data_IF_893350670290
#
_entry.id   IF_893350670290
#
_cell.length_a   1.000
_cell.length_b   1.000
_cell.length_c   1.000
_cell.angle_alpha   90.00
_cell.angle_beta   90.00
_cell.angle_gamma   90.00
#
_symmetry.space_group_name_H-M   'P 1'
#
loop_
_entity.id
_entity.type
_entity.pdbx_description
1 polymer ?
#
# COMPACT_ATOMS: atom_id res chain seq x y z
N UNK A 1 12.48 12.28 16.36
CA UNK A 1 12.76 10.91 16.29
C UNK A 1 11.42 10.21 16.61
N UNK A 2 10.81 10.47 17.32
CA UNK A 2 9.38 9.86 18.03
C UNK A 2 8.25 9.47 17.01
N UNK A 3 8.18 10.26 15.75
CA UNK A 3 7.32 10.39 14.72
C UNK A 3 7.38 9.72 13.51
N UNK A 4 8.67 9.02 13.15
CA UNK A 4 8.85 7.99 12.33
C UNK A 4 7.84 6.90 12.40
N UNK A 5 8.15 6.12 13.99
CA UNK A 5 7.54 4.62 14.51
C UNK A 5 5.87 5.28 14.27
N UNK A 6 5.57 6.15 14.52
CA UNK A 6 3.94 6.30 13.91
C UNK A 6 3.15 6.49 12.91
N UNK A 7 4.44 7.07 11.68
CA UNK A 7 4.01 7.13 10.34
C UNK A 7 4.54 5.53 9.98
N UNK A 8 5.39 4.79 10.23
CA UNK A 8 5.77 3.44 9.89
C UNK A 8 4.14 2.41 10.19
N UNK A 9 3.92 2.53 11.42
CA UNK A 9 2.38 1.94 11.97
C UNK A 9 1.37 2.28 10.76
N UNK A 10 1.26 3.67 10.96
CA UNK A 10 -0.06 4.19 10.25
C UNK A 10 0.20 3.93 8.45
N UNK A 11 1.21 4.04 7.85
CA UNK A 11 1.41 3.77 6.54
C UNK A 11 1.14 2.15 6.46
N UNK A 12 1.57 1.24 7.40
CA UNK A 12 1.39 -0.01 7.65
C UNK A 12 -0.36 -0.54 7.90
N UNK A 13 -0.52 0.00 8.79
CA UNK A 13 -2.46 -0.14 8.81
C UNK A 13 -3.29 0.43 7.78
N UNK A 14 -2.87 1.11 7.60
CA UNK A 14 -3.89 2.01 6.02
C UNK A 14 -3.44 0.95 4.77
N UNK A 15 -2.12 0.01 4.42
CA UNK A 15 -2.10 -0.27 3.51
C UNK A 15 -2.30 -1.89 3.68
N UNK A 16 -2.75 -2.54 5.43
CA UNK A 16 -3.41 -3.18 5.57
C UNK A 16 -5.15 -3.50 5.41
N UNK A 17 -5.57 -2.03 5.85
CA UNK A 17 -7.08 -1.93 5.34
C UNK A 17 -7.28 -1.98 3.79
N UNK A 18 -6.40 -1.56 2.77
CA UNK A 18 -6.48 -1.78 1.76
C UNK A 18 -6.56 -2.56 1.18
N UNK A 19 -5.24 -3.18 1.35
CA UNK A 19 -5.51 -5.14 0.62
C UNK A 19 -6.40 -5.58 1.38
N UNK A 20 -7.28 -5.73 2.46
CA UNK A 20 -8.51 -5.94 3.10
C UNK A 20 -9.66 -6.19 2.25
N UNK A 21 -9.97 -4.82 1.72
CA UNK A 21 -10.63 -4.14 0.91
C UNK A 21 -10.97 -4.89 -0.47
N UNK A 22 -9.94 -5.38 -0.85
CA UNK A 22 -9.22 -6.26 -2.25
C UNK A 22 -9.83 -7.11 -2.38
N UNK A 23 -9.08 -8.14 -0.76
CA UNK A 23 -9.37 -9.66 -0.67
C UNK A 23 -11.10 -10.43 -0.01
N UNK A 24 -11.44 -8.88 0.67
CA UNK A 24 -13.26 -9.08 0.56
C UNK A 24 -14.15 -8.68 -0.53
N UNK A 25 -13.45 -8.69 -1.60
CA UNK A 25 -14.59 -8.47 -2.90
C UNK A 25 -15.54 -7.43 -2.20
N UNK A 26 -15.13 -6.04 -1.20
CA UNK A 26 -15.99 -4.68 -1.09
C UNK A 26 -16.18 -4.28 -2.12
N UNK A 27 -15.69 -4.38 -3.31
CA UNK A 27 -16.01 -3.44 -4.15
C UNK A 27 -16.62 -4.30 -5.40
N UNK A 28 -16.63 -5.02 -5.18
CA UNK A 28 -17.37 -6.50 -6.30
C UNK A 28 -16.59 -7.43 -6.67
N UNK A 29 -17.08 -8.78 -7.48
CA UNK A 29 -16.29 -9.39 -8.21
C UNK A 29 -14.59 -8.94 -8.28
N UNK A 30 -13.25 -8.77 -7.57
CA UNK A 30 -11.98 -8.83 -7.83
C UNK A 30 -11.50 -9.86 -8.65
N UNK A 31 -10.90 -9.79 -9.66
CA UNK A 31 -9.97 -10.15 -10.44
C UNK A 31 -8.90 -10.56 -9.50
N UNK A 32 -8.49 -12.21 -9.98
CA UNK A 32 -7.61 -13.11 -9.34
C UNK A 32 -6.17 -12.16 -8.51
N UNK A 33 -5.91 -11.46 -9.24
CA UNK A 33 -4.64 -11.12 -9.48
C UNK A 33 -4.77 -9.18 -8.83
N UNK A 34 -5.95 -8.94 -8.17
CA UNK A 34 -6.49 -7.99 -7.23
C UNK A 34 -6.42 -8.35 -5.76
N UNK A 35 -7.05 -9.48 -5.88
CA UNK A 35 -6.74 -10.69 -4.69
C UNK A 35 -5.00 -10.80 -3.87
N UNK A 36 -4.98 -11.34 -5.08
CA UNK A 36 -3.04 -11.60 -4.82
C UNK A 36 -2.26 -10.12 -4.48
N UNK A 37 -2.44 -9.06 -5.03
CA UNK A 37 -2.48 -7.85 -4.75
C UNK A 37 -2.27 -7.29 -3.71
N UNK A 38 -3.68 -7.69 -3.28
CA UNK A 38 -4.50 -7.59 -1.47
C UNK A 38 -3.73 -8.11 -1.09
N UNK A 39 -3.41 -9.23 -0.76
CA UNK A 39 -3.25 -10.41 0.01
C UNK A 39 -1.58 -9.70 0.20
N UNK A 40 -0.85 -9.49 -0.65
CA UNK A 40 0.77 -8.89 -0.93
C UNK A 40 0.93 -7.46 0.18
N UNK A 41 -0.36 -6.70 -0.38
CA UNK A 41 -0.59 -5.45 0.74
C UNK A 41 -0.67 -5.38 2.29
N UNK A 42 -1.48 -6.71 2.61
CA UNK A 42 -1.44 -7.51 4.07
C UNK A 42 -0.50 -7.68 4.60
N UNK A 43 0.63 -8.16 3.66
CA UNK A 43 1.85 -9.18 4.44
C UNK A 43 2.70 -7.95 4.50
N UNK A 44 2.89 -7.02 3.65
CA UNK A 44 3.84 -5.98 3.62
C UNK A 44 3.97 -5.01 4.69
N UNK A 45 2.36 -4.57 5.02
CA UNK A 45 1.71 -3.69 5.59
C UNK A 45 1.79 -3.95 6.93
N UNK A 46 1.74 -5.54 7.72
CA UNK A 46 1.85 -6.40 9.02
C UNK A 46 3.51 -6.27 8.90
N UNK A 47 4.19 -6.65 8.55
CA UNK A 47 5.77 -6.14 8.26
C UNK A 47 6.05 -4.68 8.60
N UNK A 48 5.73 -3.67 7.69
CA UNK A 48 6.03 -2.38 8.12
C UNK A 48 5.42 -2.15 9.74
N UNK A 49 4.75 -2.46 10.24
CA UNK A 49 3.56 -2.55 11.61
C UNK A 49 4.12 -2.78 12.65
N UNK A 50 4.70 -4.36 12.28
CA UNK A 50 5.48 -5.16 13.75
C UNK A 50 6.92 -4.27 13.56
N UNK A 51 7.77 -3.74 12.83
CA UNK A 51 8.88 -3.09 13.04
C UNK A 51 8.71 -1.70 13.05
N UNK A 52 7.55 -1.02 12.84
CA UNK A 52 7.18 0.58 13.25
C UNK A 52 7.04 0.23 14.85
N UNK A 53 6.39 -0.90 15.74
CA UNK A 53 6.07 -1.30 17.02
C UNK A 53 7.71 -1.66 17.75
N UNK A 54 8.44 -2.53 16.74
CA UNK A 54 10.14 -3.06 17.51
C UNK A 54 11.23 -2.43 16.77
N UNK A 55 11.32 -1.78 17.31
CA UNK A 55 12.24 -0.06 16.57
C UNK A 55 13.33 -0.92 16.82
N UNK A 56 13.84 -1.78 17.44
CA UNK A 56 15.56 -1.77 17.60
C UNK A 56 16.04 -3.26 17.00
N UNK A 57 14.99 -4.34 16.21
CA UNK A 57 15.23 -5.83 15.80
C UNK A 57 15.73 -5.58 14.27
N UNK A 58 15.17 -4.20 13.51
CA UNK A 58 15.70 -4.06 12.11
C UNK A 58 16.61 -3.17 12.27
N UNK A 59 17.82 -3.01 10.73
CA UNK A 59 18.42 -2.02 10.39
C UNK A 59 17.27 -1.02 9.50
N UNK A 60 17.74 0.38 10.11
CA UNK A 60 17.21 1.63 8.83
C UNK A 60 16.88 1.50 7.38
N UNK A 61 18.33 0.32 6.82
CA UNK A 61 18.36 -0.09 5.59
C UNK A 61 16.88 -0.89 4.88
N UNK A 62 17.07 -2.04 5.93
CA UNK A 62 15.85 -2.70 5.82
C UNK A 62 14.61 -2.44 5.85
N UNK A 63 14.32 -1.87 6.66
CA UNK A 63 12.74 -0.80 6.92
C UNK A 63 12.51 0.11 5.84
N UNK A 64 13.97 0.72 5.25
CA UNK A 64 13.88 2.00 3.74
C UNK A 64 13.26 0.92 3.16
N UNK A 65 13.97 -0.29 2.31
CA UNK A 65 13.74 -1.15 1.78
C UNK A 65 12.39 -1.85 1.72
N UNK A 66 11.68 -2.34 2.61
CA UNK A 66 10.50 -3.13 2.93
C UNK A 66 9.25 -1.88 2.32
N UNK A 67 9.54 -0.46 3.13
CA UNK A 67 8.59 0.68 2.54
C UNK A 67 8.66 1.46 1.36
N UNK A 68 9.80 1.08 0.90
CA UNK A 68 10.08 1.00 -0.84
C UNK A 68 9.32 0.09 -1.57
N UNK A 69 9.62 -0.77 -1.09
CA UNK A 69 8.51 -2.42 -1.80
C UNK A 69 6.89 -1.96 -1.63
N UNK A 70 6.40 -1.49 -0.85
CA UNK A 70 5.57 -0.94 -0.02
C UNK A 70 4.78 0.11 -0.88
N UNK A 71 5.57 1.05 -1.26
CA UNK A 71 4.92 1.67 -2.20
C UNK A 71 5.17 1.68 -3.83
N UNK A 72 6.05 1.01 -4.08
CA UNK A 72 5.87 0.17 -5.30
C UNK A 72 4.77 -0.35 -5.44
N UNK A 73 3.94 -1.42 -5.02
CA UNK A 73 2.96 -2.11 -5.15
C UNK A 73 1.65 -1.20 -5.22
N UNK A 74 1.68 0.09 -4.86
CA UNK A 74 0.78 1.11 -4.57
C UNK A 74 0.60 1.91 -6.39
N UNK A 75 1.94 1.89 -6.65
CA UNK A 75 2.54 2.52 -8.30
C UNK A 75 1.22 2.04 -9.22
N UNK A 76 0.79 0.50 -9.73
CA UNK A 76 0.08 0.27 -10.49
C UNK A 76 -1.34 0.33 -10.80
N UNK A 77 -1.56 0.55 -8.93
CA UNK A 77 -2.96 1.00 -8.68
C UNK A 77 -3.49 2.19 -8.84
N UNK A 78 -2.43 3.06 -8.76
CA UNK A 78 -2.28 4.48 -9.06
C UNK A 78 -2.41 4.97 -10.67
N UNK A 79 -1.71 3.84 -11.53
CA UNK A 79 -2.03 4.37 -12.96
C UNK A 79 -3.05 3.50 -13.49
N UNK A 80 -3.52 2.45 -13.05
CA UNK A 80 -4.68 1.77 -13.67
C UNK A 80 -5.81 2.65 -13.67
N UNK A 81 -5.80 3.35 -12.08
CA UNK A 81 -6.74 3.96 -12.02
C UNK A 81 -6.77 5.55 -12.45
N UNK A 82 -5.69 6.11 -12.31
CA UNK A 82 -5.93 7.58 -13.43
C UNK A 82 -6.23 7.10 -14.86
N UNK A 83 -5.88 5.70 -15.30
CA UNK A 83 -6.02 5.77 -16.94
C UNK A 83 -7.36 5.02 -17.34
N UNK A 84 -8.24 4.43 -16.06
CA UNK A 84 -9.56 3.63 -16.40
C UNK A 84 -10.66 4.69 -15.61
N UNK A 85 -10.37 6.13 -15.15
CA UNK A 85 -11.26 6.27 -14.04
C UNK A 85 -13.17 6.95 -15.15
N UNK A 86 -13.73 6.21 -14.64
CA UNK A 86 -14.92 5.95 -15.05
C UNK A 86 -15.16 5.67 -16.06
N UNK A 87 -14.67 4.47 -16.19
CA UNK A 87 -14.46 3.31 -16.94
C UNK A 87 -14.56 1.98 -16.49
N UNK A 88 -15.18 1.35 -17.15
CA UNK A 88 -15.41 -0.79 -16.74
C UNK A 88 -14.04 -0.98 -16.49
N UNK A 89 -13.51 -1.88 -15.90
CA UNK A 89 -12.30 -2.28 -16.30
C UNK A 89 -12.52 -4.09 -16.44
N UNK A 90 -12.46 -4.79 -16.77
CA UNK A 90 -12.27 -5.81 -17.03
C UNK A 90 -10.95 -6.86 -18.13
N UNK A 91 -10.75 -7.83 -17.24
CA UNK A 91 -9.27 -9.00 -17.89
C UNK A 91 -9.97 -9.86 -19.12
N UNK A 92 -11.38 -9.93 -18.99
CA UNK A 92 -12.25 -10.99 -20.09
C UNK A 92 -12.74 -12.11 -19.52
N UNK A 93 -12.77 -12.24 -17.73
CA UNK A 93 -12.78 -13.26 -16.97
C UNK A 93 -13.82 -13.50 -15.80
N UNK A 94 -14.94 -13.48 -15.94
CA UNK A 94 -16.39 -12.79 -17.01
C UNK A 94 -16.02 -11.38 -16.41
N UNK A 95 -16.87 -10.21 -17.14
CA UNK A 95 -17.04 -8.58 -17.17
C UNK A 95 -17.53 -9.04 -15.89
N UNK A 96 -16.86 -8.20 -15.13
CA UNK A 96 -17.47 -7.71 -13.92
C UNK A 96 -17.43 -6.20 -14.07
N UNK A 97 -18.55 -5.69 -13.43
CA UNK A 97 -18.91 -4.29 -13.59
C UNK A 97 -18.04 -3.57 -12.61
N UNK A 98 -16.86 -3.63 -12.55
CA UNK A 98 -15.80 -2.77 -11.76
C UNK A 98 -15.56 -1.70 -12.39
N UNK A 99 -16.24 -0.51 -12.18
CA UNK A 99 -15.91 0.78 -12.21
C UNK A 99 -14.69 1.19 -11.56
N UNK A 100 -14.11 1.86 -12.43
CA UNK A 100 -12.42 2.50 -11.99
C UNK A 100 -13.31 4.01 -11.11
N UNK A 101 -13.37 4.13 -9.67
CA UNK A 101 -13.65 5.59 -9.13
C UNK A 101 -12.34 5.59 -8.14
N UNK A 102 -12.05 6.92 -8.04
CA UNK A 102 -11.03 7.72 -7.18
C UNK A 102 -11.30 7.33 -5.88
N UNK A 103 -12.39 6.81 -5.37
CA UNK A 103 -12.35 6.19 -3.74
C UNK A 103 -11.13 5.11 -3.81
N UNK A 104 -10.81 4.47 -4.79
CA UNK A 104 -10.68 3.26 -4.90
C UNK A 104 -8.63 3.46 -4.78
N UNK A 105 -8.78 4.23 -5.68
CA UNK A 105 -7.07 5.23 -5.70
C UNK A 105 -6.73 5.90 -5.08
N UNK A 106 -7.50 6.60 -3.98
CA UNK A 106 -7.11 7.60 -3.33
C UNK A 106 -6.64 7.20 -1.48
N UNK A 107 -6.72 5.99 -1.25
CA UNK A 107 -5.89 5.48 -0.42
C UNK A 107 -4.53 5.08 -0.93
N UNK A 108 -4.16 4.39 -1.87
CA UNK A 108 -2.63 4.16 -2.56
C UNK A 108 -1.92 5.66 -2.68
N UNK A 109 -2.81 6.82 -3.33
CA UNK A 109 -1.55 8.21 -3.00
C UNK A 109 -1.63 8.16 -1.77
N UNK A 110 -2.30 8.07 -0.72
CA UNK A 110 -2.14 8.70 0.44
C UNK A 110 -0.97 7.59 0.84
N UNK A 111 -1.03 6.25 1.22
CA UNK A 111 -0.10 5.59 0.94
C UNK A 111 0.88 5.88 0.90
N UNK A 112 1.07 6.37 -0.46
CA UNK A 112 2.48 6.60 -1.42
C UNK A 112 3.11 7.54 -0.84
N UNK A 113 2.16 8.83 -0.07
CA UNK A 113 2.70 10.10 0.25
C UNK A 113 3.10 10.05 1.72
N UNK A 114 2.70 9.20 2.27
CA UNK A 114 3.08 8.84 4.01
C UNK A 114 4.25 7.87 3.85
N UNK A 115 4.36 6.90 2.92
CA UNK A 115 5.35 6.13 2.54
C UNK A 115 7.11 6.63 2.20
N UNK A 116 6.68 7.78 1.71
CA UNK A 116 8.06 8.91 1.16
C UNK A 116 8.10 9.76 2.40
N UNK A 117 7.58 10.24 3.29
CA UNK A 117 8.03 11.01 4.22
C UNK A 117 8.52 9.50 5.32
N UNK A 118 8.34 8.40 5.07
CA UNK A 118 8.85 7.16 5.85
C UNK A 118 10.23 7.38 5.86
N UNK A 119 10.78 7.32 4.40
CA UNK A 119 11.92 7.35 4.02
C UNK A 119 12.65 8.21 4.41
N UNK A 120 12.29 9.46 3.40
CA UNK A 120 12.61 10.91 4.26
C UNK A 120 13.63 10.59 5.49
N UNK A 121 12.58 10.58 6.71
CA UNK A 121 12.81 10.06 8.33
C UNK A 121 13.71 9.26 7.88
N UNK A 122 14.18 8.29 7.66
CA UNK A 122 15.26 7.51 7.85
C UNK A 122 16.51 7.46 7.26
N UNK A 123 16.31 7.90 5.86
CA UNK A 123 17.52 8.75 5.10
C UNK A 123 18.09 9.83 5.78
N UNK A 124 17.28 10.41 6.61
CA UNK A 124 18.26 11.70 7.91
C UNK A 124 18.06 11.22 9.26
N UNK A 125 17.83 9.92 9.69
CA UNK A 125 18.41 9.21 10.28
C UNK A 125 19.76 8.46 10.50
N UNK A 126 19.88 8.38 9.27
CA UNK A 126 21.35 7.23 8.76
C UNK A 126 22.46 8.41 8.74
N UNK A 127 22.23 9.43 8.22
CA UNK A 127 23.12 10.40 7.91
C UNK A 127 23.66 11.47 8.96
N UNK A 128 22.82 11.61 10.38
CA UNK A 128 23.55 12.02 11.63
C UNK A 128 23.43 11.19 12.20
#
# INVERSE_FOLDING_TARGET
MRNSAKLKILVGILTIFTGLLYVLGIFGPTESIVDTWGLLAIILGGMVVYFGINKNKVSANVEMVLVFLLMLIQVPAIILWFTFNGSGISDGTPPSNFVAHWMFASPHLVIALIGILVIASLIKRNTI
#
